data_IF_372507719815
#
_entry.id   IF_372507719815
#
_cell.length_a   1.000
_cell.length_b   1.000
_cell.length_c   1.000
_cell.angle_alpha   90.00
_cell.angle_beta   90.00
_cell.angle_gamma   90.00
#
_symmetry.space_group_name_H-M   'P 1'
#
loop_
_entity.id
_entity.type
_entity.pdbx_description
1 polymer ?
#
# COMPACT_ATOMS: atom_id res chain seq x y z
N UNK A 1 -2.61 31.58 3.71
CA UNK A 1 -2.58 29.94 3.65
C UNK A 1 -3.46 28.88 3.36
N UNK A 2 -4.25 28.84 2.12
CA UNK A 2 -5.10 27.67 2.36
C UNK A 2 -4.69 26.72 3.26
N UNK A 3 -5.61 25.77 4.60
CA UNK A 3 -5.00 24.34 4.84
C UNK A 3 -5.46 23.53 4.08
N UNK A 4 -4.16 22.99 3.00
CA UNK A 4 -4.29 21.69 2.33
C UNK A 4 -4.97 20.41 3.64
N UNK A 5 -6.07 19.90 2.78
CA UNK A 5 -6.66 18.89 3.36
C UNK A 5 -5.94 17.73 3.65
N UNK A 6 -5.36 17.34 4.40
CA UNK A 6 -4.89 16.34 5.32
C UNK A 6 -4.89 15.03 4.14
N UNK A 7 -4.49 14.26 3.45
CA UNK A 7 -4.60 13.71 2.66
C UNK A 7 -4.70 12.10 3.59
N UNK A 8 -5.93 11.21 3.53
CA UNK A 8 -6.36 10.28 4.43
C UNK A 8 -6.06 8.92 3.35
N UNK A 9 -5.24 7.66 3.90
CA UNK A 9 -4.97 6.61 3.15
C UNK A 9 -6.00 5.90 3.04
N UNK A 10 -6.45 4.99 2.03
CA UNK A 10 -8.01 4.11 1.96
C UNK A 10 -7.22 3.46 2.50
N UNK A 11 -6.16 2.67 3.00
CA UNK A 11 -6.01 1.38 4.48
C UNK A 11 -6.56 1.43 5.47
N UNK A 12 -6.35 2.83 5.73
CA UNK A 12 -7.15 2.99 6.88
C UNK A 12 -8.63 3.75 7.29
N UNK A 13 -9.02 4.36 6.18
CA UNK A 13 -9.97 5.26 6.02
C UNK A 13 -11.12 4.39 4.81
N UNK A 14 -11.65 3.37 4.24
CA UNK A 14 -12.18 3.05 2.88
C UNK A 14 -13.69 3.82 3.27
N UNK A 15 -14.53 3.81 4.36
CA UNK A 15 -15.29 4.65 4.14
C UNK A 15 -15.57 5.91 3.44
N UNK A 16 -14.01 6.52 2.90
CA UNK A 16 -14.78 7.83 2.49
C UNK A 16 -14.61 7.36 0.89
N UNK A 17 -14.52 6.57 0.26
CA UNK A 17 -15.07 5.73 -1.02
C UNK A 17 -16.49 5.54 -0.87
N UNK A 18 -16.74 4.78 0.12
CA UNK A 18 -18.34 4.00 0.05
C UNK A 18 -19.34 5.15 0.19
N UNK A 19 -19.32 6.03 1.12
CA UNK A 19 -20.04 6.85 1.59
C UNK A 19 -20.13 8.34 1.28
N UNK A 20 -19.43 8.81 -0.23
CA UNK A 20 -19.52 9.46 -0.62
C UNK A 20 -18.73 10.89 -0.82
N UNK A 21 -19.48 12.14 -0.06
CA UNK A 21 -18.21 13.22 -0.18
C UNK A 21 -17.68 12.84 1.17
N UNK A 22 -16.37 13.19 0.46
CA UNK A 22 -14.90 12.81 2.03
C UNK A 22 -14.88 13.91 3.03
N UNK A 23 -15.50 14.83 2.88
CA UNK A 23 -15.70 16.10 3.98
C UNK A 23 -16.82 15.52 4.65
N UNK A 24 -18.07 14.63 4.54
CA UNK A 24 -19.05 14.46 5.07
C UNK A 24 -18.52 13.10 5.83
N UNK A 25 -17.59 12.10 5.20
CA UNK A 25 -17.35 11.04 6.09
C UNK A 25 -16.21 11.33 7.16
N UNK A 26 -15.49 12.33 6.77
CA UNK A 26 -14.30 12.88 7.54
C UNK A 26 -14.61 13.59 9.13
N UNK A 27 -15.99 14.29 8.66
CA UNK A 27 -16.70 15.13 10.09
C UNK A 27 -17.24 13.81 11.02
N UNK A 28 -18.35 12.79 10.02
CA UNK A 28 -18.96 11.59 10.79
C UNK A 28 -17.84 10.89 11.81
N UNK A 29 -16.92 10.96 10.73
CA UNK A 29 -15.86 10.03 11.71
C UNK A 29 -15.24 10.32 13.14
N UNK A 30 -14.61 12.18 12.86
CA UNK A 30 -14.64 12.52 14.13
C UNK A 30 -15.26 12.65 15.31
N UNK A 31 -16.57 13.18 14.97
CA UNK A 31 -17.52 12.93 15.42
C UNK A 31 -17.54 11.52 16.50
N UNK A 32 -18.00 10.36 16.02
CA UNK A 32 -17.66 9.52 16.25
C UNK A 32 -16.88 8.81 16.89
N UNK A 33 -15.20 9.04 17.02
CA UNK A 33 -14.05 8.66 17.13
C UNK A 33 -13.54 9.47 18.28
N UNK A 34 -13.61 10.42 17.92
CA UNK A 34 -12.65 11.68 18.68
C UNK A 34 -13.53 12.09 20.30
N UNK A 35 -14.63 11.89 20.17
CA UNK A 35 -15.25 13.62 20.67
C UNK A 35 -16.70 12.69 21.87
N UNK A 36 -16.06 12.89 22.67
CA UNK A 36 -17.59 12.88 24.29
C UNK A 36 -18.20 14.12 24.03
N UNK A 37 -18.37 14.34 23.20
CA UNK A 37 -19.52 15.71 23.61
C UNK A 37 -19.68 17.28 22.12
N UNK A 38 -20.13 18.05 22.31
CA UNK A 38 -20.31 19.00 21.01
C UNK A 38 -19.43 19.82 20.78
N UNK A 39 -18.99 19.90 19.30
CA UNK A 39 -17.78 20.59 18.75
C UNK A 39 -18.48 21.51 17.97
N UNK A 40 -17.55 22.89 17.76
CA UNK A 40 -17.62 24.01 16.90
C UNK A 40 -17.39 23.72 15.96
N UNK A 41 -17.72 24.23 14.49
CA UNK A 41 -17.42 23.90 13.22
C UNK A 41 -15.71 24.11 13.20
N UNK A 42 -15.21 24.95 13.91
CA UNK A 42 -13.90 25.45 13.79
C UNK A 42 -12.70 24.24 13.92
N UNK A 43 -13.46 23.81 15.26
CA UNK A 43 -13.07 22.64 15.45
C UNK A 43 -12.93 21.18 15.27
N UNK A 44 -13.79 20.97 14.28
CA UNK A 44 -14.58 20.05 13.64
C UNK A 44 -13.87 19.91 12.36
N UNK A 45 -12.98 21.25 11.71
CA UNK A 45 -12.47 21.55 10.38
C UNK A 45 -11.18 21.02 10.78
N UNK A 46 -11.02 21.58 12.05
CA UNK A 46 -9.34 21.16 12.34
C UNK A 46 -8.90 20.00 12.03
N UNK A 47 -9.69 19.17 12.89
CA UNK A 47 -9.40 17.67 13.23
C UNK A 47 -10.09 16.70 12.00
N UNK A 48 -10.78 17.00 11.50
CA UNK A 48 -11.10 16.45 9.79
C UNK A 48 -10.38 16.97 8.97
N UNK A 49 -9.10 17.83 8.82
CA UNK A 49 -8.19 18.40 7.71
C UNK A 49 -9.03 18.78 6.78
N UNK A 50 -9.90 19.49 6.71
CA UNK A 50 -10.99 20.26 6.51
C UNK A 50 -10.62 21.87 6.39
N UNK A 51 -11.14 22.53 5.42
CA UNK A 51 -11.12 23.81 5.25
C UNK A 51 -12.60 24.23 6.07
N UNK A 52 -12.34 25.46 6.81
CA UNK A 52 -13.83 26.10 7.61
C UNK A 52 -14.84 25.88 6.48
N UNK A 53 -15.00 26.72 5.30
CA UNK A 53 -15.58 26.98 5.10
C UNK A 53 -16.43 25.51 4.18
N UNK A 54 -15.52 24.54 4.14
CA UNK A 54 -15.91 23.36 3.39
C UNK A 54 -16.24 22.38 4.06
N UNK A 55 -16.02 22.28 6.04
CA UNK A 55 -16.91 21.92 6.57
C UNK A 55 -17.90 22.25 7.36
N UNK A 56 -18.08 23.66 7.42
CA UNK A 56 -19.54 24.13 7.31
C UNK A 56 -20.31 23.63 6.02
N UNK A 57 -20.04 23.98 4.76
CA UNK A 57 -20.83 23.32 3.74
C UNK A 57 -21.57 22.21 4.38
N UNK A 58 -20.28 21.34 4.81
CA UNK A 58 -20.50 19.75 4.94
C UNK A 58 -22.08 19.78 6.27
N UNK A 59 -21.45 20.40 7.38
CA UNK A 59 -21.97 20.67 8.67
C UNK A 59 -23.78 21.00 8.04
N UNK A 60 -23.88 21.62 7.40
CA UNK A 60 -25.12 22.11 6.71
C UNK A 60 -25.72 21.09 6.10
N UNK A 61 -25.64 20.37 5.56
CA UNK A 61 -26.05 19.12 4.88
C UNK A 61 -26.50 18.04 5.75
N UNK A 62 -25.36 17.82 6.51
CA UNK A 62 -25.59 16.62 7.37
C UNK A 62 -26.89 17.20 8.34
N UNK A 63 -27.00 18.38 8.76
CA UNK A 63 -27.86 19.07 9.83
C UNK A 63 -29.30 19.05 8.91
N UNK A 64 -29.51 19.48 7.80
CA UNK A 64 -30.51 19.03 6.54
C UNK A 64 -30.75 17.72 6.60
N UNK A 65 -30.04 16.07 6.81
CA UNK A 65 -30.19 14.78 6.85
C UNK A 65 -30.62 14.93 7.93
N UNK A 66 -30.58 15.20 8.75
CA UNK A 66 -30.51 14.92 10.17
C UNK A 66 -29.78 13.93 11.07
N UNK A 67 -28.40 13.95 10.38
CA UNK A 67 -27.07 12.69 10.83
C UNK A 67 -27.07 13.53 12.32
N UNK A 68 -26.89 15.23 12.52
CA UNK A 68 -26.46 15.88 13.25
C UNK A 68 -27.48 17.02 13.99
N UNK A 69 -27.20 17.39 15.70
CA UNK A 69 -27.88 18.57 15.61
C UNK A 69 -27.09 19.73 16.57
N UNK A 70 -27.47 20.66 16.15
CA UNK A 70 -26.80 22.33 16.40
C UNK A 70 -27.07 22.22 17.96
N UNK A 71 -26.07 22.34 19.04
CA UNK A 71 -26.66 22.55 20.40
C UNK A 71 -26.34 23.87 20.97
N UNK A 72 -26.59 24.49 21.87
CA UNK A 72 -26.14 25.97 22.57
C UNK A 72 -26.53 26.92 21.49
N UNK A 73 -26.88 28.55 22.54
CA UNK A 73 -26.83 29.78 22.54
C UNK A 73 -26.33 30.61 22.47
N UNK A 74 -26.22 31.68 20.75
CA UNK A 74 -25.14 32.68 21.49
C UNK A 74 -24.20 32.57 19.83
N UNK A 75 -23.32 32.88 19.80
CA UNK A 75 -22.12 33.59 18.79
C UNK A 75 -21.49 32.13 17.93
N UNK A 76 -21.45 31.10 18.72
CA UNK A 76 -20.59 30.13 18.74
C UNK A 76 -21.44 28.98 18.75
N UNK A 77 -22.10 27.97 17.23
CA UNK A 77 -22.87 27.05 17.71
C UNK A 77 -21.93 25.47 17.57
N UNK A 78 -22.10 24.60 18.06
CA UNK A 78 -21.70 23.29 18.46
C UNK A 78 -22.47 22.52 17.89
N UNK A 79 -21.87 21.02 17.32
CA UNK A 79 -23.06 20.28 17.15
C UNK A 79 -22.14 18.74 17.54
N UNK A 80 -22.76 18.16 17.27
CA UNK A 80 -23.53 16.70 17.92
C UNK A 80 -23.99 15.65 16.79
N UNK A 81 -23.91 14.69 17.13
CA UNK A 81 -24.58 13.34 16.64
C UNK A 81 -25.93 13.11 17.15
N UNK A 82 -26.67 12.66 16.56
CA UNK A 82 -27.99 12.21 16.82
C UNK A 82 -27.98 10.43 17.29
N UNK A 83 -27.71 10.65 18.07
CA UNK A 83 -27.75 9.33 18.26
C UNK A 83 -29.05 8.31 19.11
N UNK A 84 -29.87 8.88 18.88
CA UNK A 84 -31.09 7.81 19.14
C UNK A 84 -31.65 7.41 18.27
N UNK A 85 -30.88 7.48 16.83
CA UNK A 85 -31.49 7.01 15.49
C UNK A 85 -30.91 5.94 15.26
N UNK A 86 -32.00 4.46 14.87
CA UNK A 86 -31.21 3.49 14.69
C UNK A 86 -30.00 3.52 13.50
N UNK A 87 -30.13 4.18 12.33
CA UNK A 87 -29.52 4.93 11.02
C UNK A 87 -28.14 4.80 11.11
N UNK A 88 -28.30 6.12 12.67
CA UNK A 88 -26.86 6.54 12.89
C UNK A 88 -26.29 5.80 13.70
N UNK A 89 -26.77 5.09 14.61
CA UNK A 89 -26.35 3.98 15.30
C UNK A 89 -25.36 3.12 14.16
N UNK A 90 -26.10 2.78 13.93
CA UNK A 90 -25.02 1.55 12.22
C UNK A 90 -24.23 2.31 11.72
N UNK A 91 -24.44 3.51 11.69
CA UNK A 91 -23.38 4.60 11.00
C UNK A 91 -22.09 4.55 11.63
N UNK A 92 -22.54 4.94 13.13
CA UNK A 92 -21.13 5.01 14.39
C UNK A 92 -20.58 3.87 14.28
N UNK A 93 -21.10 2.52 14.64
CA UNK A 93 -20.74 1.48 14.41
C UNK A 93 -19.92 0.86 13.02
N UNK A 94 -20.51 1.69 12.27
CA UNK A 94 -19.11 1.51 10.99
C UNK A 94 -18.33 2.11 11.00
N UNK A 95 -18.10 3.09 11.72
CA UNK A 95 -16.70 4.00 12.10
C UNK A 95 -15.83 3.22 12.91
N UNK A 96 -16.46 2.85 14.02
CA UNK A 96 -15.76 1.66 14.66
C UNK A 96 -15.23 0.49 14.43
N UNK A 97 -15.65 -0.11 13.71
CA UNK A 97 -15.62 -1.83 12.85
C UNK A 97 -14.26 -0.55 12.04
N UNK A 98 -14.23 0.29 11.02
CA UNK A 98 -12.91 0.91 10.33
C UNK A 98 -12.01 1.34 11.17
N UNK A 99 -11.77 1.49 12.75
CA UNK A 99 -11.21 1.63 13.31
C UNK A 99 -10.31 0.83 13.84
N UNK A 100 -11.32 -0.72 14.02
CA UNK A 100 -10.70 -1.64 14.77
C UNK A 100 -10.07 -2.12 13.53
N UNK A 101 -10.73 -2.73 11.91
CA UNK A 101 -10.20 -3.26 11.20
C UNK A 101 -8.85 -2.56 10.57
N UNK A 102 -8.59 -1.48 10.78
CA UNK A 102 -6.80 -1.04 10.74
C UNK A 102 -5.91 -1.45 11.91
N UNK A 103 -6.56 -1.41 13.21
CA UNK A 103 -5.85 -1.70 14.64
C UNK A 103 -5.65 -2.72 14.42
N UNK A 104 -6.21 -3.68 14.03
CA UNK A 104 -6.17 -5.31 13.66
C UNK A 104 -5.11 -5.38 12.57
N UNK A 105 -5.17 -4.84 11.33
CA UNK A 105 -4.46 -4.88 10.61
C UNK A 105 -2.70 -4.84 11.15
N UNK A 106 -2.58 -4.06 11.61
CA UNK A 106 -1.36 -3.45 12.56
C UNK A 106 -1.06 -4.86 13.42
N UNK A 107 -2.08 -4.86 14.44
CA UNK A 107 -1.93 -6.08 15.65
C UNK A 107 -1.02 -7.28 14.79
N UNK A 108 -1.83 -7.70 13.45
CA UNK A 108 -1.79 -9.11 13.05
C UNK A 108 -0.28 -8.61 12.04
N UNK A 109 -0.05 -7.74 11.50
CA UNK A 109 1.03 -7.12 10.92
C UNK A 109 2.29 -7.68 12.35
N UNK A 110 2.67 -6.85 13.32
CA UNK A 110 3.11 -6.95 14.69
C UNK A 110 3.43 -8.68 15.21
N UNK A 111 2.03 -9.30 15.08
CA UNK A 111 2.49 -10.89 15.64
C UNK A 111 3.33 -11.53 14.55
N UNK A 112 2.97 -11.38 13.06
CA UNK A 112 3.66 -12.16 12.21
C UNK A 112 5.28 -11.89 12.34
N UNK A 113 5.62 -10.14 12.72
CA UNK A 113 7.05 -9.83 12.80
C UNK A 113 7.37 -10.40 14.05
N UNK A 114 6.92 -10.26 15.32
CA UNK A 114 7.81 -10.96 16.04
C UNK A 114 7.79 -12.32 16.58
N UNK A 115 6.70 -12.71 15.43
CA UNK A 115 7.09 -14.45 14.99
C UNK A 115 8.18 -14.80 14.63
N UNK A 116 9.02 -13.85 13.88
CA UNK A 116 10.47 -14.18 13.08
C UNK A 116 11.68 -15.04 14.00
N UNK A 117 12.06 -15.91 13.26
CA UNK A 117 13.13 -16.35 14.04
C UNK A 117 14.68 -15.90 13.36
N UNK A 118 15.54 -15.58 13.44
CA UNK A 118 15.89 -15.07 14.36
C UNK A 118 14.94 -13.21 14.35
N UNK A 119 14.73 -12.89 15.39
CA UNK A 119 14.09 -11.69 15.33
C UNK A 119 14.57 -10.62 14.55
N UNK A 120 14.22 -9.34 14.06
CA UNK A 120 14.58 -8.34 13.49
C UNK A 120 14.73 -7.30 14.12
N UNK A 121 16.05 -6.62 14.00
CA UNK A 121 16.51 -5.52 14.58
C UNK A 121 15.50 -4.26 14.66
N UNK A 122 14.48 -4.47 13.21
CA UNK A 122 13.34 -3.13 13.44
C UNK A 122 12.73 -3.38 12.43
N UNK A 123 11.48 -3.52 12.31
CA UNK A 123 10.84 -3.07 11.25
C UNK A 123 9.60 -1.99 11.25
N UNK A 124 9.34 -1.72 9.99
CA UNK A 124 8.39 -0.04 10.25
C UNK A 124 7.31 -0.61 9.02
N UNK A 125 6.69 0.44 8.86
CA UNK A 125 5.37 0.88 7.39
C UNK A 125 6.42 1.88 7.03
N UNK A 126 6.99 1.85 5.88
CA UNK A 126 7.50 2.83 5.19
C UNK A 126 6.87 3.93 4.31
N UNK A 127 5.62 3.42 3.82
CA UNK A 127 4.79 4.31 2.78
C UNK A 127 3.72 2.85 3.20
N UNK A 128 2.27 3.63 3.06
CA UNK A 128 0.94 3.69 2.95
C UNK A 128 0.33 3.85 1.63
N UNK A 129 -0.56 2.51 0.81
CA UNK A 129 -1.28 3.00 -0.06
C UNK A 129 -1.98 4.70 -0.15
N UNK A 130 -1.66 5.47 -0.90
CA UNK A 130 -2.54 6.42 -1.17
C UNK A 130 -4.34 6.60 -2.32
N UNK A 131 -3.66 5.17 -3.06
CA UNK A 131 -4.58 4.63 -3.51
C UNK A 131 -4.64 3.38 -3.55
N UNK A 132 -6.29 2.82 -4.09
CA UNK A 132 -6.63 1.06 -3.54
C UNK A 132 -5.77 -0.22 -4.08
N UNK A 133 -4.85 0.37 -5.14
CA UNK A 133 -3.80 -0.45 -6.12
C UNK A 133 -2.64 -0.23 -5.58
N UNK A 134 -2.14 0.79 -4.36
CA UNK A 134 -0.88 0.97 -4.20
C UNK A 134 -0.38 -0.09 -3.09
N UNK A 135 0.76 -0.86 -2.87
CA UNK A 135 0.96 -1.75 -2.06
C UNK A 135 1.08 -0.99 -0.55
N UNK A 136 0.95 -1.53 0.61
CA UNK A 136 2.14 -1.44 2.17
C UNK A 136 3.30 -1.60 1.87
N UNK A 137 3.93 -0.41 2.15
CA UNK A 137 5.33 -1.03 2.01
C UNK A 137 6.15 -1.20 3.44
N UNK A 138 6.47 -2.19 3.78
CA UNK A 138 7.26 -2.70 5.02
C UNK A 138 8.67 -2.43 5.18
N UNK A 139 9.47 -1.71 5.88
CA UNK A 139 10.90 -2.25 5.71
C UNK A 139 11.47 -2.97 6.75
N UNK A 140 11.83 -3.59 6.68
CA UNK A 140 12.71 -4.92 7.83
C UNK A 140 13.91 -4.43 8.08
N UNK A 141 14.75 -4.46 9.00
CA UNK A 141 16.07 -4.35 8.93
C UNK A 141 16.44 -5.87 10.15
N UNK A 142 17.42 -6.12 9.32
CA UNK A 142 18.21 -7.39 10.02
C UNK A 142 19.54 -7.11 9.74
N UNK A 143 20.32 -8.80 9.83
CA UNK A 143 21.94 -8.65 9.26
C UNK A 143 21.77 -9.55 8.01
N UNK A 144 22.75 -9.11 6.98
CA UNK A 144 22.87 -9.80 5.75
C UNK A 144 22.56 -11.13 5.95
N UNK A 145 23.26 -11.93 7.09
CA UNK A 145 23.25 -13.64 6.83
C UNK A 145 21.71 -14.22 7.13
N UNK A 146 20.59 -13.16 8.11
CA UNK A 146 19.59 -13.82 8.34
C UNK A 146 18.50 -12.69 7.32
N UNK A 147 18.78 -11.47 6.47
CA UNK A 147 17.92 -11.10 6.18
C UNK A 147 16.74 -11.84 5.06
N UNK A 148 16.96 -12.18 4.25
CA UNK A 148 16.51 -13.41 2.96
C UNK A 148 15.77 -13.88 3.66
N UNK A 149 16.14 -15.42 4.75
CA UNK A 149 15.63 -15.86 5.36
C UNK A 149 14.28 -15.45 6.33
N UNK A 150 14.41 -14.45 7.00
CA UNK A 150 13.58 -13.46 7.51
C UNK A 150 12.29 -13.02 6.69
N UNK A 151 12.69 -12.44 5.54
CA UNK A 151 11.75 -11.94 4.20
C UNK A 151 10.86 -12.54 3.72
N UNK A 152 11.40 -14.16 3.48
CA UNK A 152 10.78 -15.10 3.43
C UNK A 152 9.65 -15.38 4.00
N UNK A 153 10.30 -16.15 4.96
CA UNK A 153 9.18 -16.39 6.71
C UNK A 153 8.24 -15.11 6.51
N UNK A 154 8.74 -14.17 6.52
CA UNK A 154 7.85 -12.75 7.29
C UNK A 154 6.51 -12.91 6.05
N UNK A 155 7.09 -13.05 4.57
CA UNK A 155 6.06 -12.95 3.78
C UNK A 155 4.95 -14.21 3.45
N UNK A 156 5.57 -15.55 4.10
CA UNK A 156 4.60 -16.43 4.44
C UNK A 156 3.19 -16.22 5.34
N UNK A 157 4.06 -16.07 6.36
CA UNK A 157 2.81 -15.23 7.40
C UNK A 157 1.88 -14.13 6.55
N UNK A 158 2.45 -12.85 6.12
CA UNK A 158 1.49 -12.11 5.50
C UNK A 158 0.48 -12.52 4.09
N UNK A 159 0.92 -13.53 4.32
CA UNK A 159 -0.18 -13.92 2.65
C UNK A 159 -1.46 -13.98 2.70
N UNK A 160 -2.00 -14.99 4.29
CA UNK A 160 -3.22 -14.55 4.74
C UNK A 160 -3.59 -13.10 5.17
N UNK A 161 -2.99 -12.45 5.45
CA UNK A 161 -3.34 -11.09 6.41
C UNK A 161 -3.50 -10.43 4.38
N UNK A 162 -2.97 -10.14 3.54
CA UNK A 162 -3.06 -9.79 1.91
C UNK A 162 -4.25 -10.32 1.76
N UNK A 163 -4.72 -11.55 1.91
CA UNK A 163 -6.10 -12.28 1.53
C UNK A 163 -7.32 -11.40 2.20
N UNK A 164 -7.35 -11.64 3.40
CA UNK A 164 -8.16 -11.63 4.38
C UNK A 164 -8.51 -9.28 4.48
N UNK A 165 -7.42 -8.80 4.22
CA UNK A 165 -7.35 -7.29 4.16
C UNK A 165 -7.78 -6.95 2.25
N UNK A 166 -7.51 -7.68 1.25
CA UNK A 166 -7.89 -7.15 -0.12
C UNK A 166 -6.52 -6.22 -0.48
N UNK A 167 -5.06 -6.38 0.17
CA UNK A 167 -4.26 -5.35 0.29
C UNK A 167 -3.03 -5.88 -0.44
N UNK A 168 -2.35 -5.45 -0.80
CA UNK A 168 -1.07 -6.02 -1.38
C UNK A 168 0.27 -5.30 -0.39
N UNK A 169 1.42 -6.20 0.31
CA UNK A 169 2.14 -5.93 0.83
C UNK A 169 3.75 -5.80 0.35
N UNK A 170 4.26 -4.79 0.17
CA UNK A 170 5.39 -5.02 -0.31
C UNK A 170 6.73 -5.34 0.83
N UNK A 171 7.91 -6.34 0.69
CA UNK A 171 9.12 -6.22 1.65
C UNK A 171 10.00 -5.53 1.05
N UNK A 172 10.65 -4.88 2.43
CA UNK A 172 11.80 -4.14 1.66
C UNK A 172 12.62 -4.71 2.59
N UNK A 173 13.74 -5.56 2.39
CA UNK A 173 14.95 -5.73 3.47
C UNK A 173 16.03 -5.03 3.15
N UNK A 174 16.41 -4.28 4.67
CA UNK A 174 17.65 -3.35 5.02
C UNK A 174 18.73 -4.53 5.84
N UNK A 175 19.88 -4.15 5.39
CA UNK A 175 21.14 -4.33 6.19
C UNK A 175 22.02 -3.05 7.11
N UNK A 176 22.30 -2.93 7.89
CA UNK A 176 23.28 -2.02 8.85
C UNK A 176 23.71 -0.67 8.10
N UNK A 177 24.38 -1.78 6.84
CA UNK A 177 24.81 -0.27 5.81
C UNK A 177 24.28 0.14 4.77
N UNK A 178 22.39 -0.42 4.61
CA UNK A 178 21.51 0.24 3.67
C UNK A 178 21.04 1.00 4.27
N UNK A 179 20.39 1.23 5.41
CA UNK A 179 19.99 2.23 6.15
C UNK A 179 21.13 3.13 6.24
N UNK A 180 22.24 3.90 5.81
CA UNK A 180 22.88 4.85 6.11
C UNK A 180 22.66 5.84 5.03
N UNK A 181 22.27 5.37 4.42
CA UNK A 181 21.90 6.09 3.20
C UNK A 181 19.84 6.36 2.71
N UNK A 182 19.37 5.98 3.57
CA UNK A 182 17.97 5.95 3.85
C UNK A 182 17.24 7.26 4.26
N UNK A 183 16.46 8.23 3.98
CA UNK A 183 15.63 8.88 4.64
C UNK A 183 14.76 8.30 4.90
N UNK A 184 14.32 8.57 6.23
CA UNK A 184 13.46 7.71 6.89
C UNK A 184 12.19 8.43 7.36
N UNK A 185 11.28 9.64 6.72
CA UNK A 185 10.75 10.34 6.85
C UNK A 185 8.95 10.09 7.09
N UNK A 186 8.03 9.82 8.34
CA UNK A 186 7.49 10.07 8.37
C UNK A 186 6.85 8.67 8.40
N UNK A 187 7.58 7.48 8.90
CA UNK A 187 7.45 5.90 9.00
C UNK A 187 6.84 5.92 10.43
N UNK A 188 6.15 4.63 10.52
CA UNK A 188 5.46 4.10 11.43
C UNK A 188 6.59 2.92 12.14
N UNK A 189 6.80 3.17 13.50
CA UNK A 189 7.60 1.65 13.80
C UNK A 189 6.39 0.39 14.08
N UNK A 190 7.07 -0.64 13.58
CA UNK A 190 6.17 -1.69 14.23
C UNK A 190 6.77 -2.54 14.95
N UNK A 191 7.98 -2.76 15.16
CA UNK A 191 9.11 -3.84 16.17
C UNK A 191 10.45 -2.69 15.80
N UNK A 192 10.72 -3.28 17.36
CA UNK A 192 12.34 -2.55 17.66
C UNK A 192 12.80 -1.43 17.39
N UNK A 193 13.70 -0.62 17.36
CA UNK A 193 14.29 0.48 17.39
C UNK A 193 15.13 0.70 15.72
N UNK A 194 14.37 1.48 15.27
CA UNK A 194 14.89 2.21 13.58
C UNK A 194 15.65 3.07 14.33
N UNK A 195 17.43 2.81 13.57
CA UNK A 195 18.77 4.10 14.05
C UNK A 195 18.20 5.45 13.08
N UNK A 196 18.00 6.41 13.32
CA UNK A 196 17.93 7.54 13.51
C UNK A 196 19.74 7.81 12.74
N UNK A 197 19.65 8.46 11.82
CA UNK A 197 20.92 8.65 10.84
C UNK A 197 20.90 10.21 11.16
N UNK A 198 21.25 10.57 11.77
CA UNK A 198 22.34 12.29 11.57
C UNK A 198 23.41 12.31 10.29
N UNK A 199 22.52 13.08 9.56
CA UNK A 199 23.58 13.53 8.59
C UNK A 199 24.80 13.35 8.17
N UNK A 200 24.91 12.42 7.10
CA UNK A 200 26.16 13.01 6.26
C UNK A 200 26.53 11.56 5.48
N UNK A 201 25.66 11.93 4.06
CA UNK A 201 26.91 11.38 2.69
C UNK A 201 25.67 11.08 1.68
N UNK A 202 26.83 11.77 0.66
CA UNK A 202 26.16 11.50 -1.06
C UNK A 202 26.17 9.95 -1.84
N UNK A 203 24.75 9.95 -2.78
CA UNK A 203 25.14 9.11 -3.67
C UNK A 203 26.14 8.99 -4.41
N UNK A 204 26.63 7.45 -4.96
CA UNK A 204 26.68 6.92 -6.39
C UNK A 204 26.29 6.27 -7.00
N UNK A 205 25.90 6.62 -8.53
CA UNK A 205 25.11 5.87 -9.12
C UNK A 205 26.50 5.32 -10.22
N UNK A 206 26.45 3.59 -11.41
CA UNK A 206 27.58 3.36 -12.15
C UNK A 206 26.21 2.74 -13.10
N UNK A 207 26.91 3.03 -13.93
CA UNK A 207 26.48 2.72 -15.94
C UNK A 207 26.77 1.78 -16.01
N UNK A 208 26.36 1.19 -17.28
CA UNK A 208 25.41 0.21 -18.63
C UNK A 208 26.70 0.00 -19.48
N UNK A 209 26.17 -1.30 -20.05
CA UNK A 209 26.06 -1.35 -21.59
C UNK A 209 25.57 -2.65 -22.52
N UNK A 210 25.14 -2.75 -23.45
CA UNK A 210 24.16 -3.29 -24.41
C UNK A 210 24.73 -3.58 -25.51
N UNK A 211 23.76 -5.02 -26.08
CA UNK A 211 23.85 -5.44 -27.49
C UNK A 211 23.03 -6.82 -27.72
N UNK A 212 22.00 -6.74 -28.04
CA UNK A 212 21.71 -7.95 -29.49
C UNK A 212 20.22 -7.91 -29.57
N UNK A 213 19.31 -7.52 -30.37
CA UNK A 213 18.91 -7.66 -31.84
C UNK A 213 17.50 -7.93 -32.03
N UNK A 214 16.55 -7.30 -31.79
CA UNK A 214 15.05 -7.47 -32.69
C UNK A 214 13.61 -8.38 -32.12
N UNK A 215 14.59 -9.62 -31.90
CA UNK A 215 13.42 -10.46 -30.52
C UNK A 215 13.12 -10.19 -29.34
N UNK A 216 14.58 -9.21 -28.96
CA UNK A 216 14.68 -8.89 -28.10
C UNK A 216 14.35 -7.55 -27.56
N UNK A 217 14.01 -6.63 -28.84
CA UNK A 217 13.34 -5.43 -28.98
C UNK A 217 11.74 -5.52 -28.68
N UNK A 218 11.27 -6.88 -28.97
CA UNK A 218 9.93 -6.77 -28.60
C UNK A 218 9.22 -7.76 -27.21
N UNK A 219 10.23 -8.68 -26.79
CA UNK A 219 10.20 -8.83 -25.54
C UNK A 219 10.46 -7.74 -24.79
N UNK A 220 11.18 -6.57 -24.79
CA UNK A 220 11.79 -5.77 -24.39
C UNK A 220 10.86 -4.58 -24.08
N UNK A 221 10.07 -4.66 -24.98
CA UNK A 221 8.65 -3.76 -25.06
C UNK A 221 7.74 -3.95 -24.10
N UNK A 222 7.50 -5.30 -24.58
CA UNK A 222 6.46 -5.90 -23.54
C UNK A 222 6.79 -5.68 -22.06
N UNK A 223 8.08 -6.38 -21.70
CA UNK A 223 8.52 -6.01 -20.50
C UNK A 223 8.95 -4.78 -20.14
N UNK A 224 8.66 -4.04 -20.56
CA UNK A 224 8.37 -2.30 -20.03
C UNK A 224 6.76 -2.24 -20.19
N UNK A 225 6.19 -2.25 -20.64
CA UNK A 225 4.65 -1.92 -20.63
C UNK A 225 4.40 -2.72 -19.30
N UNK A 226 4.58 -4.03 -19.11
CA UNK A 226 4.18 -4.69 -18.26
C UNK A 226 5.02 -3.94 -16.90
N UNK A 227 5.77 -3.46 -16.54
CA UNK A 227 6.85 -3.22 -15.67
C UNK A 227 5.97 -1.70 -15.38
N UNK A 228 5.57 -0.80 -16.48
CA UNK A 228 4.28 0.18 -16.15
C UNK A 228 2.82 -0.08 -15.54
N UNK A 229 2.90 -1.51 -15.63
CA UNK A 229 1.06 -1.91 -15.20
C UNK A 229 1.56 -2.34 -13.80
N UNK A 230 2.78 -3.07 -13.52
CA UNK A 230 2.92 -3.45 -12.00
C UNK A 230 3.32 -2.17 -11.15
N UNK A 231 3.62 -0.69 -11.73
CA UNK A 231 4.00 0.39 -10.68
C UNK A 231 2.65 1.10 -10.76
N UNK A 232 1.99 0.73 -11.49
CA UNK A 232 0.25 1.19 -11.63
C UNK A 232 -0.71 0.22 -10.98
N UNK A 233 -0.53 -1.17 -10.56
CA UNK A 233 -1.47 -2.12 -10.40
C UNK A 233 -0.65 -3.26 -9.60
N UNK A 234 -0.11 -2.62 -7.97
CA UNK A 234 0.95 -4.19 -7.27
C UNK A 234 0.09 -5.15 -6.91
N UNK A 235 -1.26 -4.97 -7.69
CA UNK A 235 -2.16 -7.00 -6.95
C UNK A 235 -1.84 -7.87 -8.31
N UNK A 236 -0.90 -7.35 -9.60
CA UNK A 236 -0.14 -8.24 -10.26
C UNK A 236 0.64 -8.88 -9.35
N UNK A 237 1.50 -8.45 -8.08
CA UNK A 237 2.19 -8.99 -7.61
C UNK A 237 1.97 -10.45 -7.24
N UNK A 238 0.63 -10.05 -6.28
CA UNK A 238 0.05 -11.09 -4.85
C UNK A 238 -0.74 -12.24 -6.64
N UNK A 239 -1.68 -11.75 -7.23
CA UNK A 239 -2.01 -12.91 -8.10
C UNK A 239 -0.83 -13.42 -9.11
N UNK A 240 0.31 -13.05 -9.41
CA UNK A 240 1.47 -13.67 -9.94
C UNK A 240 1.92 -14.97 -9.21
N UNK A 241 2.07 -14.14 -7.67
CA UNK A 241 2.61 -15.39 -6.95
C UNK A 241 1.74 -16.40 -6.31
N UNK A 242 -0.16 -16.27 -6.58
CA UNK A 242 -0.64 -17.13 -6.27
C UNK A 242 -0.94 -18.10 -7.79
N UNK A 243 -0.69 -17.62 -8.55
CA UNK A 243 -0.51 -18.69 -10.12
C UNK A 243 1.06 -19.33 -9.71
N UNK A 244 1.81 -19.29 -9.38
CA UNK A 244 3.40 -19.56 -9.16
C UNK A 244 2.72 -20.55 -8.04
N UNK A 245 1.99 -20.54 -7.02
CA UNK A 245 2.44 -21.37 -5.73
C UNK A 245 1.28 -22.39 -6.43
N UNK A 246 0.09 -22.51 -7.39
CA UNK A 246 -1.13 -23.34 -7.81
C UNK A 246 -0.17 -24.24 -9.18
N UNK A 247 0.98 -23.67 -10.15
CA UNK A 247 1.54 -24.27 -10.26
C UNK A 247 2.93 -25.25 -10.20
N UNK A 248 3.28 -24.93 -8.79
CA UNK A 248 4.14 -26.15 -7.99
C UNK A 248 3.58 -26.42 -7.00
N UNK A 249 2.53 -26.68 -7.46
CA UNK A 249 1.44 -28.03 -6.72
C UNK A 249 1.12 -29.00 -7.76
N UNK A 250 0.59 -28.37 -8.96
CA UNK A 250 0.51 -29.44 -9.75
C UNK A 250 1.39 -29.73 -10.49
N UNK A 251 2.48 -29.24 -10.84
CA UNK A 251 3.79 -29.43 -11.97
C UNK A 251 5.33 -29.60 -11.20
N UNK A 252 5.89 -30.98 -10.81
CA UNK A 252 7.68 -31.14 -9.99
C UNK A 252 8.08 -31.57 -10.99
N UNK A 253 8.22 -31.19 -12.23
CA UNK A 253 8.93 -31.46 -13.20
C UNK A 253 10.31 -30.38 -13.92
N UNK A 254 10.97 -30.22 -14.79
CA UNK A 254 11.85 -29.38 -15.18
C UNK A 254 11.81 -28.20 -14.97
N UNK A 255 10.36 -27.62 -15.39
CA UNK A 255 9.64 -26.29 -15.53
C UNK A 255 9.84 -25.17 -14.40
N UNK A 256 10.03 -26.88 -13.07
CA UNK A 256 9.81 -25.99 -11.85
C UNK A 256 10.64 -25.33 -10.90
N UNK A 257 11.89 -25.58 -11.68
CA UNK A 257 13.15 -24.49 -11.51
C UNK A 257 13.17 -22.98 -11.86
N UNK A 258 12.78 -22.62 -12.82
CA UNK A 258 12.08 -21.16 -13.42
C UNK A 258 11.19 -20.81 -12.26
N UNK A 259 10.33 -21.80 -12.12
CA UNK A 259 8.99 -21.28 -11.22
C UNK A 259 9.24 -20.50 -9.64
N UNK A 260 10.38 -22.07 -9.02
CA UNK A 260 10.96 -21.29 -7.47
C UNK A 260 12.03 -20.39 -8.02
N UNK A 261 12.67 -19.60 -8.61
CA UNK A 261 13.77 -18.40 -8.84
C UNK A 261 12.00 -17.25 -9.00
N UNK A 262 11.25 -17.59 -10.02
CA UNK A 262 10.12 -16.27 -9.78
C UNK A 262 9.58 -16.33 -8.29
N UNK A 263 9.30 -17.37 -7.97
CA UNK A 263 8.63 -16.97 -6.90
C UNK A 263 9.83 -16.23 -5.47
N UNK A 264 11.15 -16.91 -5.66
CA UNK A 264 12.11 -15.96 -4.82
C UNK A 264 11.99 -14.44 -5.15
N UNK A 265 12.22 -14.44 -6.91
CA UNK A 265 12.57 -12.64 -6.87
C UNK A 265 10.64 -12.29 -6.70
N UNK A 266 9.69 -13.08 -6.43
CA UNK A 266 8.31 -11.99 -6.27
C UNK A 266 8.21 -12.40 -4.89
N UNK A 267 8.91 -12.63 -3.90
CA UNK A 267 8.74 -12.86 -2.46
C UNK A 267 10.15 -12.04 -1.70
N UNK A 268 10.87 -11.21 -2.19
CA UNK A 268 12.10 -10.70 -2.31
C UNK A 268 12.67 -9.93 -2.79
N UNK A 269 11.84 -9.07 -4.11
CA UNK A 269 12.21 -8.03 -4.66
C UNK A 269 11.21 -6.81 -4.23
N UNK A 270 11.63 -5.94 -4.42
CA UNK A 270 10.71 -4.96 -3.97
C UNK A 270 9.98 -4.28 -5.64
N UNK A 271 8.75 -3.63 -5.67
CA UNK A 271 8.96 -3.27 -7.18
C UNK A 271 9.41 -2.37 -7.93
N UNK A 272 10.57 -1.70 -7.48
CA UNK A 272 11.47 -0.54 -7.82
C UNK A 272 12.34 -1.74 -8.79
N UNK A 273 12.89 -3.00 -7.59
CA UNK A 273 13.99 -3.64 -7.91
C UNK A 273 12.97 -4.66 -9.07
N UNK A 274 12.44 -5.15 -9.30
CA UNK A 274 11.52 -6.23 -9.89
C UNK A 274 11.40 -5.46 -11.29
N UNK A 275 11.02 -4.11 -11.67
CA UNK A 275 11.03 -3.53 -12.59
C UNK A 275 12.04 -3.59 -12.99
N UNK A 276 13.28 -2.84 -12.48
CA UNK A 276 14.48 -2.85 -13.06
C UNK A 276 15.03 -4.57 -13.34
N UNK A 277 14.57 -5.30 -12.99
CA UNK A 277 15.16 -6.73 -13.37
C UNK A 277 14.56 -7.14 -14.69
N UNK A 278 12.54 -7.11 -14.68
CA UNK A 278 11.78 -6.67 -15.87
C UNK A 278 12.50 -6.46 -17.15
N UNK A 279 13.24 -4.81 -16.78
CA UNK A 279 13.92 -4.35 -18.11
C UNK A 279 14.93 -4.81 -18.08
N UNK A 280 16.05 -5.23 -17.35
CA UNK A 280 17.43 -5.76 -17.56
C UNK A 280 17.39 -6.39 -19.00
N UNK A 281 18.89 -6.65 -19.52
CA UNK A 281 19.32 -7.39 -20.52
C UNK A 281 20.72 -7.83 -19.75
N UNK A 282 20.12 -8.76 -18.64
CA UNK A 282 20.99 -10.00 -18.06
C UNK A 282 20.19 -11.43 -18.52
N UNK A 283 21.35 -12.00 -18.67
CA UNK A 283 21.20 -13.23 -19.54
C UNK A 283 19.94 -13.63 -18.36
N UNK A 284 19.81 -13.78 -17.05
CA UNK A 284 19.19 -13.72 -15.97
C UNK A 284 17.60 -13.71 -15.85
N UNK A 285 17.31 -12.66 -16.76
CA UNK A 285 16.36 -11.89 -16.72
C UNK A 285 16.04 -12.11 -17.96
N UNK A 286 16.37 -12.71 -19.52
CA UNK A 286 16.36 -12.90 -20.77
C UNK A 286 15.84 -14.36 -20.85
N UNK A 287 16.40 -15.30 -19.96
CA UNK A 287 16.20 -16.57 -19.52
C UNK A 287 14.34 -17.05 -18.67
N UNK A 288 14.68 -16.02 -17.70
CA UNK A 288 13.53 -16.06 -17.11
C UNK A 288 11.96 -15.42 -17.97
N UNK A 289 12.70 -14.46 -18.71
CA UNK A 289 11.29 -14.18 -19.18
C UNK A 289 10.62 -14.90 -20.21
N UNK A 290 11.18 -15.94 -20.37
CA UNK A 290 10.59 -16.60 -20.89
C UNK A 290 9.27 -17.67 -20.33
N UNK A 291 9.52 -17.72 -19.10
CA UNK A 291 8.73 -18.45 -18.02
C UNK A 291 8.23 -17.14 -17.15
N UNK A 292 8.07 -16.24 -17.47
CA UNK A 292 7.71 -15.28 -17.03
C UNK A 292 5.61 -15.09 -16.88
N UNK A 293 5.51 -15.20 -14.91
CA UNK A 293 4.35 -15.79 -14.73
C UNK A 293 3.24 -14.40 -14.53
N UNK A 294 3.52 -13.40 -14.84
CA UNK A 294 2.84 -12.35 -15.13
C UNK A 294 1.71 -12.21 -16.59
N UNK A 295 2.51 -12.88 -17.47
CA UNK A 295 1.73 -13.01 -18.97
C UNK A 295 0.46 -14.05 -18.93
N UNK A 296 0.87 -15.05 -17.67
CA UNK A 296 -0.34 -15.52 -17.65
C UNK A 296 -1.59 -15.46 -16.80
N UNK A 297 -1.39 -14.43 -15.92
CA UNK A 297 -2.48 -13.84 -15.16
C UNK A 297 -2.87 -12.81 -15.47
N UNK A 298 -2.77 -12.05 -16.47
CA UNK A 298 -3.34 -10.99 -17.12
C UNK A 298 -4.86 -11.31 -17.61
N UNK A 299 -5.58 -10.00 -17.49
CA UNK A 299 -7.09 -10.41 -18.17
C UNK A 299 -6.67 -10.24 -19.50
N UNK A 300 -8.01 -10.33 -20.28
CA UNK A 300 -8.13 -9.76 -21.67
C UNK A 300 -7.90 -8.19 -22.17
N UNK A 301 -8.46 -7.47 -21.10
CA UNK A 301 -8.09 -5.64 -21.65
C UNK A 301 -6.45 -5.41 -21.11
N UNK A 302 -5.66 -6.47 -20.04
CA UNK A 302 -4.62 -6.05 -19.70
C UNK A 302 -3.86 -6.46 -20.60
N UNK A 303 -3.91 -7.56 -21.90
CA UNK A 303 -2.91 -8.12 -22.40
C UNK A 303 -3.53 -6.66 -23.77
N UNK A 304 -4.76 -6.67 -24.13
CA UNK A 304 -4.78 -5.69 -25.31
C UNK A 304 -4.47 -4.52 -24.79
N UNK A 305 -4.04 -3.61 -23.76
CA UNK A 305 -2.82 -2.77 -23.44
C UNK A 305 -1.29 -3.27 -23.52
N UNK A 306 -1.28 -3.96 -23.79
CA UNK A 306 0.25 -4.36 -23.78
C UNK A 306 0.47 -4.86 -25.38
N UNK A 307 -0.54 -5.00 -26.10
CA UNK A 307 -0.25 -5.49 -27.86
C UNK A 307 -0.54 -4.00 -28.31
N UNK A 308 -1.37 -3.20 -27.79
CA UNK A 308 -1.78 -2.22 -28.47
C UNK A 308 -0.38 -1.07 -28.61
N UNK A 309 0.50 -0.56 -30.12
CA UNK A 309 0.75 0.40 -30.40
C UNK A 309 0.40 1.55 -30.48
N UNK A 310 0.98 2.54 -29.91
CA UNK A 310 -0.10 3.72 -29.96
C UNK A 310 0.08 3.96 -31.54
N UNK A 311 -0.95 4.22 -32.19
CA UNK A 311 -1.07 4.40 -33.87
C UNK A 311 -0.36 5.76 -33.87
N UNK A 312 0.34 5.96 -34.55
CA UNK A 312 1.29 7.07 -35.74
C UNK A 312 -0.05 8.18 -35.54
N UNK A 313 -0.36 9.14 -34.98
CA UNK A 313 -1.08 10.57 -35.37
C UNK A 313 -0.26 11.28 -36.20
N UNK A 314 -0.42 11.18 -37.54
CA UNK A 314 0.37 12.42 -38.48
C UNK A 314 -0.44 13.48 -38.14
#
# INVERSE_FOLDING_TARGET
MRPIASEQDPLRYPLNEILGTRAHVRLLRVMANEVEGPLTASDLAKRAGLTIPGAEKALRKLLMSGFISRVGGGRKHQYEIRRSDRLMQITLELFQTEKWRYEHLLATIKNEIGNLIPPPYAAWIQAVPKEINEPLVLGLLHESLHLTKCVRQLRAGLNPVEKGFDLTIELEGYTKADIADLVLDGITVLYGVVPTISDGFARRQAKKNLTHKEKDRQLKMLSQKLAGLIEKDASLIRRARGHIDRLLKEDQGAAAADLLEWRDILETYSIPRLVRFLISSSERADRLGQSNPFFAILSAVEHAGLVDEPGEQE
#
